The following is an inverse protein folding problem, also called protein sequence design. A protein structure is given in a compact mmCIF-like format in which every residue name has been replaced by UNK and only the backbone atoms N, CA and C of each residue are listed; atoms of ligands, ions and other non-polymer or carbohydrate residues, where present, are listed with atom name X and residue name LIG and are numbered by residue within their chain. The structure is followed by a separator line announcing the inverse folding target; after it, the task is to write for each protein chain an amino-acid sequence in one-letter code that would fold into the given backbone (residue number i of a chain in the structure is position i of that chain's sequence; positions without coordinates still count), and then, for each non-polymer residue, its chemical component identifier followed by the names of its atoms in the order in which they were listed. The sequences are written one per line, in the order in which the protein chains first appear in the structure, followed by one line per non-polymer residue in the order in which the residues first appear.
data_IF_297049091681
#
_entry.id   IF_297049091681
#
_cell.length_a   1.000
_cell.length_b   1.000
_cell.length_c   1.000
_cell.angle_alpha   90.00
_cell.angle_beta   90.00
_cell.angle_gamma   90.00
#
_symmetry.space_group_name_H-M   'P 1'
#
loop_
_entity.id
_entity.type
_entity.pdbx_description
1 polymer ?
#
# COMPACT_ATOMS: atom_id res chain seq x y z
N UNK A 1 -32.07 8.04 12.79
CA UNK A 1 -32.14 6.36 13.07
C UNK A 1 -31.20 6.19 13.44
N UNK A 2 -30.22 5.25 14.13
CA UNK A 2 -28.99 4.71 14.37
C UNK A 2 -29.02 3.37 13.43
N UNK A 3 -28.04 3.14 12.73
CA UNK A 3 -27.55 1.78 11.56
C UNK A 3 -27.44 0.95 12.30
N UNK A 4 -28.18 -0.42 11.98
CA UNK A 4 -27.99 -1.57 13.14
C UNK A 4 -26.17 -1.92 12.08
N UNK A 5 -25.20 -2.35 12.97
CA UNK A 5 -24.51 -2.89 12.62
C UNK A 5 -24.48 -4.64 12.29
N UNK A 6 -23.98 -5.19 11.40
CA UNK A 6 -23.83 -6.53 11.23
C UNK A 6 -22.81 -7.14 10.23
N UNK A 7 -22.53 -8.03 10.60
CA UNK A 7 -21.50 -9.10 9.43
C UNK A 7 -22.63 -9.20 7.93
N UNK A 8 -21.51 -8.64 7.13
CA UNK A 8 -21.88 -8.97 5.71
C UNK A 8 -22.51 -10.52 4.91
N UNK A 9 -23.80 -10.36 4.25
CA UNK A 9 -23.35 -11.74 3.53
C UNK A 9 -23.42 -12.10 2.01
N UNK A 10 -23.24 -12.70 1.48
CA UNK A 10 -23.11 -12.65 0.03
C UNK A 10 -24.13 -12.32 -0.81
N UNK A 11 -26.21 -12.34 0.09
CA UNK A 11 -26.81 -11.07 -0.40
C UNK A 11 -27.01 -9.88 -0.57
N UNK A 12 -25.66 -9.63 0.36
CA UNK A 12 -25.64 -8.02 0.66
C UNK A 12 -24.87 -7.30 -0.68
N UNK A 13 -23.99 -8.47 -1.25
CA UNK A 13 -23.16 -8.41 -2.69
C UNK A 13 -24.01 -7.44 -3.68
N UNK A 14 -25.20 -7.57 -3.87
CA UNK A 14 -25.82 -7.13 -5.26
C UNK A 14 -26.10 -5.77 -4.96
N UNK A 15 -26.43 -5.73 -3.22
CA UNK A 15 -27.31 -4.09 -2.79
C UNK A 15 -25.60 -3.36 -3.05
N UNK A 16 -24.65 -3.47 -2.51
CA UNK A 16 -23.58 -2.72 -2.29
C UNK A 16 -23.02 -2.78 -3.85
N UNK A 17 -22.76 -3.32 -4.76
CA UNK A 17 -22.41 -3.04 -5.89
C UNK A 17 -23.64 -2.00 -6.71
N UNK A 18 -24.91 -2.07 -6.44
CA UNK A 18 -25.58 -1.28 -6.64
C UNK A 18 -25.25 0.18 -6.96
N UNK A 19 -25.05 0.33 -5.81
CA UNK A 19 -24.63 1.93 -4.91
C UNK A 19 -22.89 2.34 -4.92
N UNK A 20 -22.39 1.31 -5.17
CA UNK A 20 -20.52 2.00 -5.30
C UNK A 20 -19.98 1.92 -6.49
N UNK A 21 -20.37 1.69 -7.47
CA UNK A 21 -19.83 1.67 -8.87
C UNK A 21 -19.80 3.13 -9.07
N UNK A 22 -20.54 4.06 -9.30
CA UNK A 22 -19.82 5.46 -9.05
C UNK A 22 -19.11 6.36 -7.89
N UNK A 23 -18.99 5.56 -7.31
CA UNK A 23 -17.94 6.66 -6.14
C UNK A 23 -16.95 7.03 -6.67
N UNK A 24 -16.37 7.31 -7.03
CA UNK A 24 -15.28 7.70 -7.77
C UNK A 24 -15.63 8.11 -9.24
N UNK A 25 -14.66 8.59 -10.19
CA UNK A 25 -14.87 9.01 -11.57
C UNK A 25 -14.06 7.76 -12.38
N UNK A 26 -13.45 7.12 -11.40
CA UNK A 26 -13.17 5.92 -12.39
C UNK A 26 -13.52 4.53 -12.02
N UNK A 27 -14.58 4.75 -11.27
CA UNK A 27 -15.40 3.82 -10.77
C UNK A 27 -15.18 3.33 -9.31
N UNK A 28 -15.24 1.88 -8.85
CA UNK A 28 -15.03 1.62 -7.78
C UNK A 28 -14.78 -0.25 -7.60
N UNK A 29 -13.57 -0.57 -7.19
CA UNK A 29 -12.93 -1.84 -7.07
C UNK A 29 -14.03 -2.48 -6.33
N UNK A 30 -14.94 -2.10 -5.22
CA UNK A 30 -15.41 -2.79 -3.90
C UNK A 30 -16.76 -3.95 -4.49
N UNK A 31 -17.06 -4.06 -5.37
CA UNK A 31 -17.84 -4.75 -6.00
C UNK A 31 -16.91 -6.09 -6.75
N UNK A 32 -15.96 -5.85 -7.28
CA UNK A 32 -15.30 -7.16 -7.47
C UNK A 32 -14.29 -7.97 -6.25
N UNK A 33 -13.86 -6.83 -5.02
CA UNK A 33 -13.12 -7.29 -4.25
C UNK A 33 -14.03 -7.98 -2.86
N UNK A 34 -15.37 -7.38 -2.53
CA UNK A 34 -16.26 -7.98 -1.88
C UNK A 34 -16.74 -9.76 -1.80
N UNK A 35 -16.42 -10.68 -2.55
CA UNK A 35 -16.69 -12.06 -2.84
C UNK A 35 -15.47 -12.53 -2.29
N UNK A 36 -14.32 -11.98 -2.43
CA UNK A 36 -13.07 -12.16 -1.75
C UNK A 36 -12.77 -12.03 -0.36
N UNK A 37 -13.04 -11.05 -0.11
CA UNK A 37 -13.18 -10.41 1.60
C UNK A 37 -14.17 -10.98 2.46
N UNK A 38 -15.42 -11.64 1.68
CA UNK A 38 -16.26 -12.47 2.50
C UNK A 38 -15.80 -14.01 2.61
N UNK A 39 -14.74 -14.12 1.83
CA UNK A 39 -14.31 -15.95 1.46
C UNK A 39 -13.14 -15.68 2.52
N UNK A 40 -12.91 -14.72 3.31
CA UNK A 40 -11.19 -14.99 3.86
C UNK A 40 -11.85 -15.23 5.43
N UNK A 41 -11.11 -16.39 6.41
CA UNK A 41 -11.28 -16.28 7.79
C UNK A 41 -10.51 -15.54 8.81
N UNK A 42 -9.71 -14.40 7.91
CA UNK A 42 -8.68 -13.77 8.32
C UNK A 42 -8.94 -12.35 8.38
N UNK A 43 -10.43 -12.17 7.90
CA UNK A 43 -10.93 -10.56 7.58
C UNK A 43 -12.96 -10.44 8.09
N UNK A 44 -12.97 -9.61 8.07
CA UNK A 44 -14.26 -9.08 8.55
C UNK A 44 -15.14 -8.10 7.74
N UNK A 45 -16.67 -8.65 7.09
CA UNK A 45 -17.39 -7.29 6.05
C UNK A 45 -18.36 -6.99 7.14
N UNK A 46 -18.24 -5.67 7.21
CA UNK A 46 -19.15 -5.46 7.84
C UNK A 46 -20.26 -4.72 7.34
N UNK A 47 -21.62 -4.57 7.47
CA UNK A 47 -22.49 -3.61 6.58
C UNK A 47 -23.69 -2.71 7.56
N UNK A 48 -23.20 -1.50 7.26
CA UNK A 48 -24.63 -0.43 8.45
C UNK A 48 -26.09 -0.31 7.42
N UNK A 49 -27.03 -0.98 8.12
CA UNK A 49 -28.13 -1.64 7.70
C UNK A 49 -29.34 0.12 8.50
N UNK A 50 -30.34 0.32 7.68
CA UNK A 50 -31.10 1.12 8.09
C UNK A 50 -32.11 0.91 7.53
N UNK A 51 -33.45 0.93 7.96
CA UNK A 51 -34.53 -0.02 7.20
C UNK A 51 -34.60 -0.77 6.50
N UNK A 52 -33.96 -1.87 7.10
CA UNK A 52 -34.02 -3.31 5.97
C UNK A 52 -33.01 -2.96 4.93
N UNK A 53 -32.94 -2.07 4.67
CA UNK A 53 -31.10 -1.61 3.50
C UNK A 53 -30.28 -1.20 3.85
N UNK A 54 -29.06 -2.04 3.29
CA UNK A 54 -28.15 -1.28 3.31
C UNK A 54 -27.46 -0.31 2.60
N UNK A 55 -27.02 0.70 3.58
CA UNK A 55 -26.10 1.65 3.49
C UNK A 55 -24.81 2.06 3.61
N UNK A 56 -24.36 1.06 4.21
CA UNK A 56 -22.49 1.08 4.32
C UNK A 56 -22.03 -0.59 4.31
N UNK A 57 -21.06 0.22 3.92
CA UNK A 57 -19.84 -1.03 4.25
C UNK A 57 -18.37 -0.74 4.93
N UNK A 58 -18.31 -1.85 5.42
CA UNK A 58 -16.62 -1.72 5.69
C UNK A 58 -15.58 -2.71 6.00
N UNK A 59 -14.35 -2.89 5.93
CA UNK A 59 -13.37 -4.40 5.94
C UNK A 59 -12.44 -3.97 6.82
N UNK A 60 -12.49 -4.77 7.46
CA UNK A 60 -10.71 -4.99 8.53
C UNK A 60 -10.22 -6.17 7.74
N UNK A 61 -9.25 -6.77 7.92
CA UNK A 61 -7.97 -7.70 7.93
C UNK A 61 -7.43 -7.80 8.80
N UNK A 62 -7.04 -8.76 9.40
CA UNK A 62 -5.72 -9.57 10.45
C UNK A 62 -4.25 -9.34 9.32
N UNK A 63 -3.24 -8.52 9.20
CA UNK A 63 -2.08 -8.83 8.68
C UNK A 63 -1.18 -9.88 9.34
N UNK A 64 -1.45 -9.60 10.67
CA UNK A 64 -0.36 -10.37 11.10
C UNK A 64 -1.06 -10.35 12.90
N UNK A 65 -0.74 -11.57 13.70
CA UNK A 65 -0.90 -11.95 15.15
C UNK A 65 -1.43 -10.21 15.77
N UNK A 66 -1.08 -9.27 15.45
CA UNK A 66 -1.13 -8.12 16.66
C UNK A 66 -1.71 -7.08 15.82
N UNK A 67 -1.87 -6.85 14.20
CA UNK A 67 -2.16 -5.86 13.07
C UNK A 67 -3.08 -6.12 12.57
N UNK A 68 -4.55 -5.16 12.77
CA UNK A 68 -5.64 -5.28 11.75
C UNK A 68 -5.36 -3.85 10.31
N UNK A 69 -5.76 -4.16 9.26
CA UNK A 69 -6.00 -3.14 8.60
C UNK A 69 -7.83 -2.97 8.57
N UNK A 70 -7.84 -1.99 8.44
CA UNK A 70 -9.53 -1.09 7.85
C UNK A 70 -9.16 -0.53 6.14
N UNK A 71 -10.37 -0.90 5.97
CA UNK A 71 -10.20 -0.67 4.45
C UNK A 71 -11.74 -0.35 3.61
N UNK A 72 -12.13 -0.04 2.69
CA UNK A 72 -12.74 -0.09 1.78
C UNK A 72 -14.07 0.55 1.96
N UNK A 73 -14.13 1.50 3.05
CA UNK A 73 -15.49 2.18 3.64
C UNK A 73 -16.40 2.93 2.82
N UNK A 74 -17.40 2.50 2.44
CA UNK A 74 -18.51 3.16 1.31
C UNK A 74 -19.69 3.60 2.37
N UNK A 75 -19.93 4.69 2.15
CA UNK A 75 -21.47 4.97 2.12
C UNK A 75 -22.22 5.47 0.92
N UNK A 76 -23.81 4.78 1.44
CA UNK A 76 -24.67 4.94 -0.32
C UNK A 76 -24.86 6.61 0.05
N UNK A 77 -24.89 6.90 -1.24
CA UNK A 77 -25.17 8.47 -1.73
C UNK A 77 -25.78 9.25 -0.70
N UNK A 78 -26.95 9.21 -0.46
CA UNK A 78 -28.05 9.23 0.02
C UNK A 78 -27.89 9.43 1.88
N UNK A 79 -26.77 8.45 2.19
CA UNK A 79 -27.28 8.43 3.83
C UNK A 79 -25.98 8.71 3.80
N UNK A 80 -24.72 9.67 3.19
CA UNK A 80 -23.55 10.53 3.37
C UNK A 80 -23.89 11.72 4.36
N UNK A 81 -23.26 12.15 5.30
CA UNK A 81 -22.73 12.73 6.60
C UNK A 81 -23.91 12.96 7.40
N UNK A 82 -24.50 11.49 7.58
CA UNK A 82 -25.27 11.29 9.01
C UNK A 82 -24.92 10.71 9.73
N UNK A 83 -22.98 10.14 9.64
CA UNK A 83 -22.59 9.25 11.09
C UNK A 83 -22.86 7.66 10.90
N UNK A 84 -23.28 7.43 9.88
CA UNK A 84 -23.30 6.09 9.27
C UNK A 84 -21.98 5.20 9.26
N UNK A 85 -20.87 5.93 8.58
CA UNK A 85 -19.34 5.72 8.25
C UNK A 85 -18.44 5.94 10.17
N UNK A 86 -18.98 6.50 10.95
CA UNK A 86 -18.43 6.54 12.40
C UNK A 86 -18.97 5.59 13.12
N UNK A 87 -20.21 5.05 12.43
CA UNK A 87 -20.90 3.60 13.32
C UNK A 87 -20.43 2.44 13.06
N UNK A 88 -19.50 2.14 12.14
CA UNK A 88 -19.00 1.02 10.94
C UNK A 88 -17.47 0.53 11.63
N UNK A 89 -16.61 2.36 11.78
CA UNK A 89 -15.47 1.94 12.82
C UNK A 89 -14.94 1.37 14.14
N UNK A 90 -16.06 1.51 15.11
CA UNK A 90 -16.16 1.36 16.47
C UNK A 90 -16.32 -0.67 16.17
N UNK A 91 -17.01 -0.85 15.47
CA UNK A 91 -17.48 -2.17 14.96
C UNK A 91 -16.16 -3.31 14.71
N UNK A 92 -15.58 -2.52 13.58
CA UNK A 92 -14.13 -2.58 12.96
C UNK A 92 -13.42 -3.31 14.34
N UNK A 93 -13.28 -1.80 15.25
CA UNK A 93 -12.01 -2.18 15.92
C UNK A 93 -12.49 -2.85 17.24
N UNK A 94 -13.79 -3.57 17.34
CA UNK A 94 -14.17 -4.26 18.41
C UNK A 94 -13.88 -5.91 18.16
N UNK A 95 -14.26 -6.26 16.80
CA UNK A 95 -14.11 -7.34 15.71
C UNK A 95 -12.11 -7.66 15.95
N UNK A 96 -11.82 -6.57 15.36
CA UNK A 96 -10.17 -6.48 15.85
C UNK A 96 -9.37 -7.37 17.07
N UNK A 97 -9.83 -6.58 17.99
CA UNK A 97 -9.37 -6.75 19.05
C UNK A 97 -9.74 -8.09 19.77
N UNK A 98 -10.69 -8.94 19.28
CA UNK A 98 -11.26 -10.19 19.52
C UNK A 98 -10.14 -11.01 18.83
N UNK A 99 -10.05 -10.54 17.53
CA UNK A 99 -8.63 -11.33 16.88
C UNK A 99 -7.72 -11.41 17.12
N UNK A 100 -7.16 -10.12 18.33
CA UNK A 100 -5.93 -10.00 19.21
C UNK A 100 -5.11 -9.25 18.71
N UNK A 101 -5.55 -8.42 17.58
CA UNK A 101 -5.00 -6.79 17.33
C UNK A 101 -4.67 -6.24 18.16
N UNK A 102 -3.80 -5.39 18.40
CA UNK A 102 -3.50 -4.12 19.18
C UNK A 102 -3.26 -2.73 18.37
N UNK A 103 -3.13 -3.09 17.13
CA UNK A 103 -2.65 -1.73 16.64
C UNK A 103 -3.96 -1.95 14.99
N UNK A 104 -4.91 -0.86 14.87
CA UNK A 104 -5.68 -0.92 13.29
C UNK A 104 -5.16 0.25 12.69
N UNK A 105 -4.64 0.06 11.32
CA UNK A 105 -4.00 0.81 10.06
C UNK A 105 -4.94 1.02 9.23
N UNK A 106 -4.95 2.16 8.53
CA UNK A 106 -5.80 2.34 7.07
C UNK A 106 -4.95 3.28 6.31
N UNK A 107 -5.20 3.44 5.37
CA UNK A 107 -4.33 4.14 4.11
C UNK A 107 -5.41 5.27 3.26
N UNK A 108 -5.14 6.07 3.84
CA UNK A 108 -5.95 7.25 2.30
C UNK A 108 -5.22 8.28 1.40
N UNK A 109 -5.62 8.07 0.26
CA UNK A 109 -4.93 9.02 -0.33
C UNK A 109 -5.08 10.77 0.12
N UNK A 110 -3.74 11.26 -0.54
CA UNK A 110 -3.72 12.53 0.10
C UNK A 110 -5.55 13.48 -0.04
N UNK A 111 -5.34 13.59 -1.10
CA UNK A 111 -6.31 14.24 -2.12
C UNK A 111 -7.77 14.03 -0.99
N UNK A 112 -8.36 12.82 -0.69
CA UNK A 112 -9.37 12.43 0.22
C UNK A 112 -9.52 13.34 1.53
N UNK A 113 -9.77 14.55 1.44
CA UNK A 113 -9.80 15.18 2.66
C UNK A 113 -11.10 14.55 3.56
N UNK A 114 -11.91 14.14 3.13
CA UNK A 114 -13.16 13.61 3.94
C UNK A 114 -12.77 12.59 4.85
N UNK A 115 -12.28 11.29 4.15
CA UNK A 115 -11.52 10.33 4.88
C UNK A 115 -10.32 10.42 5.83
N UNK A 116 -9.69 11.18 5.54
CA UNK A 116 -8.81 11.96 6.38
C UNK A 116 -9.35 13.08 7.28
N UNK A 117 -10.22 13.48 7.57
CA UNK A 117 -10.84 14.11 8.41
C UNK A 117 -12.06 13.34 9.07
N UNK A 118 -12.26 12.02 8.81
CA UNK A 118 -12.99 10.64 9.03
C UNK A 118 -11.92 10.11 10.12
N UNK A 119 -10.94 9.89 9.81
CA UNK A 119 -10.11 9.16 10.39
C UNK A 119 -9.69 9.39 11.98
N UNK A 120 -9.26 11.12 11.25
CA UNK A 120 -8.95 11.94 12.69
C UNK A 120 -9.94 12.32 13.99
N UNK A 121 -11.16 12.04 13.49
CA UNK A 121 -12.61 11.77 14.15
C UNK A 121 -12.96 10.51 14.87
N UNK A 122 -11.96 9.39 14.10
CA UNK A 122 -12.12 8.11 15.02
C UNK A 122 -11.57 8.19 15.99
N UNK A 123 -10.04 9.36 16.29
CA UNK A 123 -9.08 8.91 16.98
C UNK A 123 -7.84 7.87 16.66
N UNK A 124 -7.86 7.98 15.18
CA UNK A 124 -6.55 7.38 14.45
C UNK A 124 -5.59 8.92 14.69
N UNK A 125 -4.49 8.17 14.29
CA UNK A 125 -3.38 9.40 14.21
C UNK A 125 -2.24 9.10 12.82
N UNK A 126 -2.31 9.92 12.14
CA UNK A 126 -1.68 10.14 11.01
C UNK A 126 -0.51 9.28 11.35
N UNK A 127 0.46 8.47 10.89
CA UNK A 127 1.98 7.93 11.20
C UNK A 127 2.97 8.15 10.72
N UNK A 128 2.27 7.72 9.31
CA UNK A 128 3.49 8.19 8.18
C UNK A 128 3.12 8.58 6.77
N UNK A 129 3.53 9.29 6.11
CA UNK A 129 3.52 9.76 4.40
C UNK A 129 4.23 9.07 3.45
N UNK A 130 3.38 8.19 2.50
CA UNK A 130 4.25 7.37 1.50
C UNK A 130 3.90 7.95 0.23
N UNK A 131 4.39 7.32 -0.69
CA UNK A 131 4.04 7.46 -2.50
C UNK A 131 3.78 6.05 -2.47
N UNK A 132 2.84 6.11 -3.44
CA UNK A 132 2.99 5.29 -4.85
C UNK A 132 3.33 5.96 -5.87
N UNK A 133 4.07 5.23 -7.22
CA UNK A 133 4.74 6.05 -8.05
C UNK A 133 4.73 4.78 -9.23
N UNK A 134 4.39 5.53 -10.77
CA UNK A 134 4.26 4.68 -11.61
C UNK A 134 5.38 5.23 -12.72
N UNK A 135 5.86 4.39 -13.26
CA UNK A 135 6.40 4.87 -14.55
C UNK A 135 6.32 3.75 -15.79
N UNK A 136 5.86 4.43 -16.88
CA UNK A 136 6.32 3.18 -18.05
C UNK A 136 7.66 2.97 -18.58
N UNK A 137 7.49 1.68 -18.93
CA UNK A 137 9.20 1.30 -19.13
C UNK A 137 8.66 0.76 -20.08
N UNK A 138 9.65 0.82 -21.48
CA UNK A 138 9.50 0.89 -23.07
C UNK A 138 10.25 1.77 -23.75
N UNK A 139 10.10 1.14 -25.15
CA UNK A 139 11.68 1.86 -25.91
C UNK A 139 10.85 3.18 -26.11
N UNK A 140 10.35 3.81 -25.94
CA UNK A 140 9.85 5.30 -26.08
C UNK A 140 9.35 5.90 -24.53
N UNK A 141 9.92 5.38 -23.53
CA UNK A 141 9.79 6.35 -22.58
C UNK A 141 11.09 7.55 -22.63
N UNK A 142 10.78 8.72 -22.40
CA UNK A 142 11.54 9.65 -22.60
C UNK A 142 12.97 9.94 -21.52
N UNK A 143 13.90 9.07 -22.15
CA UNK A 143 14.84 9.35 -20.86
C UNK A 143 15.51 11.21 -20.76
N UNK A 144 15.21 11.39 -19.50
CA UNK A 144 15.82 12.92 -19.33
C UNK A 144 17.05 13.11 -19.80
N UNK A 145 17.46 13.60 -21.13
CA UNK A 145 18.87 13.94 -21.55
C UNK A 145 19.73 15.20 -20.01
N UNK A 146 19.66 14.26 -19.31
CA UNK A 146 20.77 14.48 -18.62
C UNK A 146 22.27 15.19 -19.15
N UNK A 147 22.19 16.20 -19.11
CA UNK A 147 23.83 16.59 -19.70
C UNK A 147 25.35 15.77 -19.71
N UNK A 148 25.49 15.20 -21.22
CA UNK A 148 26.80 14.72 -20.92
C UNK A 148 27.57 14.21 -20.36
N UNK A 149 26.55 12.71 -19.97
CA UNK A 149 27.14 12.25 -19.25
C UNK A 149 27.92 10.55 -19.73
N UNK A 150 29.18 10.74 -19.17
CA UNK A 150 30.01 9.39 -19.86
C UNK A 150 28.72 7.95 -19.66
N UNK A 151 28.50 7.63 -20.48
CA UNK A 151 27.79 6.20 -20.49
C UNK A 151 28.24 4.94 -19.65
N UNK A 152 27.86 4.51 -18.29
CA UNK A 152 28.14 4.08 -16.90
C UNK A 152 28.30 2.47 -17.81
N UNK A 153 29.20 1.78 -17.05
CA UNK A 153 29.21 0.72 -18.34
C UNK A 153 27.88 -0.21 -17.07
N UNK A 154 27.33 -1.41 -18.13
CA UNK A 154 26.17 -2.37 -17.15
C UNK A 154 26.84 -2.89 -16.11
N UNK A 155 27.58 -3.00 -15.43
CA UNK A 155 28.79 -3.72 -14.61
C UNK A 155 28.19 -3.42 -13.02
N UNK A 156 27.07 -3.20 -13.13
CA UNK A 156 26.91 -2.80 -11.35
C UNK A 156 25.44 -2.57 -11.49
N UNK A 157 24.64 -3.82 -11.77
CA UNK A 157 22.90 -3.59 -11.98
C UNK A 157 22.81 -4.77 -10.66
N UNK A 158 21.47 -4.17 -10.12
CA UNK A 158 20.95 -4.97 -9.33
C UNK A 158 21.14 -6.53 -9.52
N UNK A 159 21.60 -7.09 -8.71
CA UNK A 159 21.27 -8.90 -8.43
C UNK A 159 20.65 -9.45 -7.59
N UNK A 160 19.73 -10.83 -7.84
CA UNK A 160 19.02 -10.92 -6.80
C UNK A 160 20.37 -11.60 -5.64
N UNK A 161 19.46 -11.23 -4.07
CA UNK A 161 20.53 -11.35 -3.25
C UNK A 161 20.05 -13.22 -2.88
N UNK A 162 21.24 -13.84 -2.58
CA UNK A 162 21.26 -14.84 -1.56
C UNK A 162 20.58 -14.91 -0.02
N UNK A 163 19.88 -15.82 0.56
CA UNK A 163 18.65 -15.77 1.79
C UNK A 163 19.76 -15.38 2.72
N UNK A 164 21.06 -15.90 2.43
CA UNK A 164 21.91 -15.37 4.19
C UNK A 164 22.34 -14.18 4.15
N UNK A 165 22.21 -13.26 2.61
CA UNK A 165 22.15 -11.78 2.50
C UNK A 165 20.96 -10.47 3.53
N UNK A 166 19.78 -11.75 3.45
CA UNK A 166 18.82 -11.28 3.85
C UNK A 166 19.03 -10.20 5.44
N UNK A 167 19.52 -10.89 6.18
CA UNK A 167 20.16 -9.96 7.43
C UNK A 167 21.18 -8.62 7.39
N UNK A 168 21.68 -8.47 5.85
CA UNK A 168 22.63 -7.68 5.78
C UNK A 168 21.42 -6.50 5.20
N UNK A 169 20.46 -6.31 4.42
CA UNK A 169 19.33 -5.88 3.71
C UNK A 169 19.13 -5.18 5.24
N UNK A 170 18.20 -6.38 6.01
CA UNK A 170 17.88 -5.59 7.09
C UNK A 170 18.27 -4.25 8.04
N UNK A 171 19.87 -4.97 8.13
CA UNK A 171 20.47 -3.91 8.66
C UNK A 171 20.72 -2.86 7.84
N UNK A 172 20.71 -2.92 6.52
CA UNK A 172 21.54 -1.76 5.82
C UNK A 172 20.29 -0.48 6.15
N UNK A 173 18.70 -1.30 6.10
CA UNK A 173 17.67 -0.14 6.40
C UNK A 173 17.33 0.27 7.80
N UNK A 174 17.47 -0.76 8.91
CA UNK A 174 17.44 -0.28 10.26
C UNK A 174 18.56 1.01 11.18
N UNK A 175 17.11 1.83 11.62
CA UNK A 175 17.96 3.36 12.22
C UNK A 175 18.31 4.26 10.85
N UNK A 176 17.91 4.01 9.86
CA UNK A 176 17.89 4.93 8.54
C UNK A 176 17.15 5.89 8.19
N UNK A 177 16.92 6.94 7.20
CA UNK A 177 15.75 7.41 7.25
C UNK A 177 14.55 6.95 6.94
N UNK A 178 14.82 6.88 6.23
CA UNK A 178 13.59 5.30 5.28
C UNK A 178 12.73 4.59 5.90
N UNK A 179 13.89 3.88 7.09
CA UNK A 179 13.28 3.10 8.28
C UNK A 179 11.98 3.72 8.66
N UNK A 180 12.51 5.12 9.69
CA UNK A 180 12.56 6.37 10.34
C UNK A 180 10.50 6.83 9.35
N UNK A 181 11.17 6.92 8.49
CA UNK A 181 9.69 7.16 7.73
C UNK A 181 8.68 6.24 7.11
N UNK A 182 9.37 5.20 6.88
CA UNK A 182 8.53 3.82 6.71
C UNK A 182 7.49 3.47 7.89
N UNK A 183 8.01 4.01 9.00
CA UNK A 183 7.95 3.20 10.67
C UNK A 183 7.88 1.75 10.86
N UNK A 184 8.86 1.37 9.82
CA UNK A 184 8.94 -0.07 9.71
C UNK A 184 8.15 -1.13 9.02
N UNK A 185 6.98 0.08 8.19
CA UNK A 185 6.12 -1.05 6.96
C UNK A 185 6.43 -1.29 6.64
N UNK A 186 5.95 -2.21 6.17
CA UNK A 186 6.19 -2.67 4.12
C UNK A 186 4.43 -2.75 3.92
N UNK A 187 4.45 -2.72 2.70
CA UNK A 187 3.33 -3.30 1.54
C UNK A 187 3.73 -4.34 1.38
N UNK A 188 2.51 -5.28 2.10
CA UNK A 188 2.26 -6.25 1.09
C UNK A 188 1.54 -7.14 0.47
N UNK A 189 0.58 -6.02 -0.10
CA UNK A 189 -0.54 -6.00 -1.07
C UNK A 189 -0.57 -4.57 -1.33
N UNK A 190 -1.40 -4.44 -2.79
CA UNK A 190 -1.26 -3.20 -2.92
C UNK A 190 -2.68 -2.78 -2.21
N UNK A 191 -2.29 -1.65 -1.03
CA UNK A 191 -2.95 -0.85 -0.33
C UNK A 191 -3.20 -1.38 1.45
N UNK A 192 -2.18 -2.45 1.17
CA UNK A 192 -2.17 -3.08 2.62
C UNK A 192 -0.92 -3.22 3.19
N UNK A 193 -0.41 -2.31 4.40
CA UNK A 193 0.82 -2.57 5.26
C UNK A 193 0.83 -3.26 6.43
N UNK A 194 1.90 -3.60 7.18
CA UNK A 194 1.98 -4.23 8.12
C UNK A 194 3.70 -4.27 8.46
N UNK A 195 3.81 -4.25 9.70
CA UNK A 195 5.57 -4.51 10.22
C UNK A 195 6.62 -5.11 9.22
N UNK A 196 7.37 -4.09 9.00
CA UNK A 196 8.30 -5.77 8.19
C UNK A 196 9.07 -6.92 9.32
N UNK A 197 9.18 -7.57 8.78
CA UNK A 197 9.40 -8.96 9.75
C UNK A 197 11.09 -8.94 9.02
N UNK A 198 12.11 -9.70 9.96
CA UNK A 198 13.27 -10.67 9.13
C UNK A 198 12.97 -11.41 8.09
N UNK A 199 11.61 -12.61 8.14
CA UNK A 199 11.27 -13.33 7.57
C UNK A 199 10.61 -12.93 5.76
N UNK A 200 10.18 -12.05 5.83
CA UNK A 200 9.98 -11.13 5.06
C UNK A 200 11.13 -11.20 3.70
N UNK A 201 12.29 -10.67 3.98
CA UNK A 201 13.40 -10.47 3.23
C UNK A 201 13.73 -11.77 2.67
N UNK A 202 14.13 -12.46 4.06
CA UNK A 202 14.54 -14.14 3.49
C UNK A 202 13.68 -14.48 2.46
N UNK A 203 12.50 -14.85 2.66
CA UNK A 203 11.12 -14.95 1.85
C UNK A 203 11.70 -14.77 0.71
N UNK A 204 11.53 -13.11 0.43
CA UNK A 204 11.52 -13.03 -0.49
C UNK A 204 13.03 -12.92 -1.61
N UNK A 205 14.32 -13.43 -0.88
CA UNK A 205 15.80 -13.86 -1.15
C UNK A 205 15.21 -15.17 -1.80
N UNK A 206 14.85 -16.23 -1.44
CA UNK A 206 14.42 -17.47 -1.91
C UNK A 206 13.80 -17.31 -3.19
N UNK A 207 12.68 -16.14 -3.45
CA UNK A 207 12.10 -15.95 -4.60
C UNK A 207 13.12 -15.23 -5.53
N UNK A 208 14.23 -14.64 -5.83
CA UNK A 208 14.63 -13.80 -6.19
C UNK A 208 13.92 -12.81 -6.50
N UNK A 209 13.45 -12.37 -5.46
CA UNK A 209 12.26 -10.99 -4.77
C UNK A 209 13.29 -10.27 -4.58
N UNK A 210 14.38 -10.07 -3.77
CA UNK A 210 15.26 -9.19 -2.83
C UNK A 210 16.38 -9.05 -3.65
N UNK A 211 16.88 -8.11 -3.85
CA UNK A 211 18.00 -7.53 -4.77
C UNK A 211 18.38 -7.01 -4.12
N UNK A 212 19.94 -6.88 -4.79
CA UNK A 212 20.74 -6.16 -4.17
C UNK A 212 21.99 -6.23 -4.95
N UNK A 213 22.64 -4.39 -4.76
CA UNK A 213 23.98 -4.07 -5.67
C UNK A 213 24.59 -2.65 -5.13
N UNK A 214 25.28 -1.90 -5.67
CA UNK A 214 26.10 -0.82 -5.18
C UNK A 214 25.04 0.07 -4.33
N UNK A 215 23.52 0.39 -5.27
CA UNK A 215 23.00 1.17 -4.97
C UNK A 215 22.03 1.08 -3.71
N UNK A 216 22.01 -0.25 -3.22
CA UNK A 216 21.59 -1.12 -2.02
C UNK A 216 20.65 -1.91 -2.21
N UNK A 217 20.01 -1.89 -1.76
CA UNK A 217 18.65 -3.09 -1.81
C UNK A 217 17.43 -2.74 -2.29
N UNK A 218 16.72 -4.03 -2.71
CA UNK A 218 15.20 -3.98 -3.44
C UNK A 218 14.33 -4.79 -3.08
N UNK A 219 13.39 -4.84 -2.48
CA UNK A 219 11.76 -5.82 -2.92
C UNK A 219 11.74 -5.92 -3.86
N UNK A 220 11.43 -6.56 -4.90
CA UNK A 220 10.57 -6.62 -6.04
C UNK A 220 9.19 -8.33 -5.93
N UNK A 221 8.32 -7.21 -6.49
CA UNK A 221 7.02 -8.42 -6.80
C UNK A 221 6.78 -8.67 -8.16
N UNK A 222 6.84 -9.43 -8.95
CA UNK A 222 6.63 -9.50 -10.59
C UNK A 222 4.57 -9.82 -10.43
N UNK A 223 4.50 -8.47 -11.47
CA UNK A 223 3.30 -8.93 -11.53
C UNK A 223 3.12 -9.00 -13.40
N UNK A 224 1.72 -9.17 -14.16
CA UNK A 224 1.89 -9.18 -15.28
C UNK A 224 2.73 -8.23 -16.07
N UNK A 225 2.23 -6.99 -16.01
CA UNK A 225 2.21 -5.87 -16.40
C UNK A 225 3.32 -5.01 -16.06
N UNK A 226 3.48 -5.19 -14.94
CA UNK A 226 4.42 -4.65 -14.17
C UNK A 226 5.60 -5.20 -12.88
N UNK A 227 6.17 -4.34 -12.56
CA UNK A 227 7.65 -4.69 -11.85
C UNK A 227 7.14 -3.94 -10.59
N UNK A 228 6.93 -4.35 -9.59
CA UNK A 228 6.19 -3.88 -8.16
C UNK A 228 7.59 -3.26 -6.88
N UNK A 229 7.77 -2.22 -6.58
CA UNK A 229 9.22 -2.35 -5.23
C UNK A 229 8.25 -1.94 -4.64
N UNK A 230 8.05 -2.84 -3.14
CA UNK A 230 7.41 -2.50 -2.38
C UNK A 230 8.23 -2.14 -0.89
N UNK A 231 9.70 -2.12 -1.43
CA UNK A 231 10.32 -1.70 -0.17
C UNK A 231 11.51 -1.56 -0.52
N UNK A 232 13.04 -0.63 -0.41
CA UNK A 232 14.15 -0.31 -0.81
C UNK A 232 14.79 0.30 0.28
N UNK A 233 16.20 0.00 0.56
CA UNK A 233 17.22 0.88 1.25
C UNK A 233 18.35 0.98 0.29
N UNK A 234 18.48 2.45 0.26
CA UNK A 234 19.69 3.04 -0.63
C UNK A 234 19.94 4.49 0.48
N UNK A 235 21.06 4.78 0.32
CA UNK A 235 21.31 6.40 0.54
C UNK A 235 20.94 7.12 -0.22
N UNK A 236 20.63 8.75 -0.04
CA UNK A 236 20.14 9.68 -0.50
C UNK A 236 20.76 9.98 -2.17
N UNK A 237 22.24 9.35 -2.12
CA UNK A 237 23.35 9.97 -3.18
C UNK A 237 22.92 8.79 -3.76
N UNK A 238 22.57 7.53 -3.87
CA UNK A 238 22.26 6.44 -4.72
C UNK A 238 20.88 6.24 -5.08
N UNK A 239 20.38 7.34 -4.63
CA UNK A 239 18.86 6.89 -5.03
C UNK A 239 18.47 7.34 -6.60
N UNK A 240 19.12 7.89 -7.07
CA UNK A 240 19.06 7.91 -8.65
C UNK A 240 19.85 6.76 -9.25
N UNK A 241 21.08 5.80 -8.73
CA UNK A 241 21.61 5.38 -9.69
C UNK A 241 20.30 3.72 -8.90
N UNK A 242 19.67 3.57 -8.02
CA UNK A 242 18.92 2.67 -7.36
C UNK A 242 17.31 2.89 -8.48
N UNK A 243 17.08 3.81 -8.37
CA UNK A 243 15.89 3.94 -9.55
C UNK A 243 16.36 3.42 -11.10
N UNK A 244 17.24 3.92 -11.60
CA UNK A 244 17.61 3.80 -13.00
C UNK A 244 17.98 1.75 -12.92
N UNK A 245 18.39 1.20 -12.19
CA UNK A 245 18.70 -0.05 -11.48
C UNK A 245 17.69 -0.77 -11.79
N UNK A 246 16.21 -0.55 -11.33
CA UNK A 246 14.54 -0.93 -11.05
C UNK A 246 13.98 -0.88 -12.52
N UNK A 247 14.31 0.76 -13.44
CA UNK A 247 13.87 0.84 -13.85
C UNK A 247 14.32 -0.50 -15.60
N UNK A 248 15.52 -0.41 -15.58
CA UNK A 248 16.18 -1.77 -16.26
C UNK A 248 15.83 -2.69 -15.95
N UNK A 249 15.97 -3.46 -14.87
CA UNK A 249 15.61 -4.29 -14.14
C UNK A 249 13.84 -4.69 -14.91
N UNK A 250 13.32 -3.99 -14.69
CA UNK A 250 11.42 -3.56 -15.31
C UNK A 250 12.01 -4.11 -16.90
N UNK A 251 12.45 -3.29 -17.34
CA UNK A 251 12.74 -3.56 -18.86
C UNK A 251 12.99 -4.59 -18.90
N UNK A 252 14.11 -5.32 -18.91
CA UNK A 252 15.17 -6.74 -19.08
C UNK A 252 13.56 -7.47 -18.51
N UNK A 253 12.98 -7.44 -17.32
CA UNK A 253 11.82 -8.74 -17.54
C UNK A 253 10.86 -8.54 -18.00
N UNK A 254 10.59 -7.51 -19.48
CA UNK A 254 9.40 -7.58 -20.16
C UNK A 254 7.85 -6.85 -20.22
N UNK A 255 8.11 -5.97 -18.38
CA UNK A 255 7.22 -5.38 -18.12
C UNK A 255 6.77 -4.00 -19.10
N UNK A 256 6.10 -3.56 -18.93
CA UNK A 256 5.09 -2.07 -19.21
C UNK A 256 5.29 -1.07 -18.26
N UNK A 257 5.17 -1.19 -16.77
CA UNK A 257 5.59 -0.54 -15.77
C UNK A 257 6.44 -0.80 -14.79
N UNK A 258 6.76 0.04 -14.62
CA UNK A 258 7.62 0.35 -12.71
C UNK A 258 6.72 0.98 -11.96
N UNK A 259 6.25 0.15 -10.84
CA UNK A 259 5.80 0.84 -10.07
C UNK A 259 6.35 0.61 -8.63
N UNK A 260 6.44 1.79 -7.94
CA UNK A 260 7.15 2.00 -6.28
C UNK A 260 6.00 2.12 -5.40
N UNK A 261 6.46 1.94 -4.35
CA UNK A 261 5.09 1.92 -2.85
C UNK A 261 6.21 2.44 -2.05
N UNK A 262 6.67 2.96 -1.48
CA UNK A 262 8.01 3.67 -0.84
C UNK A 262 7.50 4.80 0.66
N UNK A 263 8.65 5.17 1.33
CA UNK A 263 8.36 6.31 2.05
C UNK A 263 8.33 7.41 1.51
N UNK A 264 7.45 8.69 1.75
CA UNK A 264 7.83 10.16 1.35
C UNK A 264 9.19 10.71 2.00
N UNK A 265 10.09 10.59 1.94
CA UNK A 265 11.29 11.11 2.16
C UNK A 265 11.31 12.51 1.27
N UNK A 266 12.01 13.35 1.49
CA UNK A 266 11.98 14.40 0.48
C UNK A 266 13.07 14.21 -0.93
N UNK A 267 14.41 13.76 -0.56
CA UNK A 267 15.52 13.21 -1.81
C UNK A 267 14.88 12.42 -2.71
N UNK A 268 13.83 11.26 -1.84
CA UNK A 268 13.37 10.26 -2.63
C UNK A 268 12.11 10.55 -3.79
N UNK A 269 11.28 11.31 -3.17
CA UNK A 269 10.46 11.98 -4.19
C UNK A 269 10.74 12.97 -5.59
N UNK A 270 12.05 13.83 -4.80
CA UNK A 270 12.54 14.53 -5.67
C UNK A 270 13.42 13.98 -6.72
N UNK A 271 14.04 12.45 -6.73
CA UNK A 271 14.56 11.59 -7.82
C UNK A 271 13.08 10.46 -8.63
N UNK A 272 12.13 10.60 -7.98
CA UNK A 272 11.30 10.10 -8.37
C UNK A 272 10.66 10.95 -9.73
N UNK A 273 10.70 12.21 -9.21
CA UNK A 273 10.04 13.21 -10.21
C UNK A 273 11.27 13.73 -11.51
N UNK A 274 12.37 13.83 -10.91
CA UNK A 274 13.48 13.60 -11.72
C UNK A 274 13.30 12.65 -13.02
N UNK A 275 13.06 12.21 -12.65
CA UNK A 275 12.72 10.49 -13.70
C UNK A 275 11.47 10.41 -14.33
N UNK A 276 10.83 11.10 -14.02
CA UNK A 276 9.19 11.41 -14.92
C UNK A 276 8.12 10.09 -14.16
N UNK A 277 8.27 9.78 -13.15
CA UNK A 277 7.24 8.78 -12.03
C UNK A 277 6.15 9.97 -11.92
N UNK A 278 4.99 9.41 -12.27
CA UNK A 278 3.17 9.87 -11.76
C UNK A 278 3.34 9.50 -10.20
N UNK A 279 3.40 10.57 -9.46
CA UNK A 279 3.55 10.31 -8.08
C UNK A 279 1.81 10.71 -7.63
N UNK A 280 1.59 9.28 -6.30
CA UNK A 280 0.19 9.56 -5.80
C UNK A 280 0.39 9.54 -4.11
N UNK A 281 0.40 10.67 -3.73
CA UNK A 281 0.76 10.49 -1.95
C UNK A 281 -0.19 10.02 -1.19
N UNK A 282 0.09 9.77 -0.07
CA UNK A 282 -0.36 8.28 0.04
C UNK A 282 -0.36 9.22 2.02
N UNK A 283 -1.18 8.37 2.59
CA UNK A 283 -1.22 9.11 4.22
C UNK A 283 -1.81 7.56 5.29
N UNK A 284 -0.80 7.55 5.83
CA UNK A 284 -1.01 6.02 6.79
C UNK A 284 -1.62 6.48 8.01
N UNK A 285 -2.80 5.70 8.35
CA UNK A 285 -3.14 6.26 9.83
C UNK A 285 -3.57 5.27 10.80
N UNK A 286 -2.76 5.30 11.73
CA UNK A 286 -3.06 3.69 13.17
C UNK A 286 -3.60 4.28 14.09
N UNK A 287 -4.34 3.74 15.12
CA UNK A 287 -5.05 3.43 16.21
C UNK A 287 -4.74 2.53 17.11
N UNK A 288 -3.98 2.12 18.40
CA UNK A 288 -3.94 1.75 19.32
C UNK A 288 -5.27 1.12 19.68
N UNK A 289 -5.38 -0.38 19.43
CA UNK A 289 -6.60 -1.15 20.11
C UNK A 289 -6.82 -1.15 21.43
#
# INVERSE_FOLDING_TARGET
MEPVIRVARDADVTAISGWTHDTFEWGDYIADALPDWLARDDAVVLVAELDGAVVGVSSSRMLSPTEAWAQGTRIHPDHRRQGVGMSLAPALEVWAREQGARVMRSMVEDWNEAARSQSLKLGYREVAAWVRAGRAVGENSPVPEGNGGRRVPPAEGLRPAHSSEAASALMSWSGGELERAARGLLPIEVWRMRRLTPADLSEAAKRNGLLTGRPGWALIEQRDDALEVPWLACEETDAGAMLRALVDRAAAAGKEELRVMIPAVPWLVAALERRSFEIHPLRIYAKPL
#
